data_IF_197292184245
#
_entry.id   IF_197292184245
#
_cell.length_a   1.000
_cell.length_b   1.000
_cell.length_c   1.000
_cell.angle_alpha   90.00
_cell.angle_beta   90.00
_cell.angle_gamma   90.00
#
_symmetry.space_group_name_H-M   'P 1'
#
loop_
_entity.id
_entity.type
_entity.pdbx_description
1 polymer ?
#
# COMPACT_ATOMS: atom_id res chain seq x y z
N UNK A 1 13.56 20.27 -18.89
CA UNK A 1 13.24 19.87 -17.78
C UNK A 1 12.95 18.16 -18.31
N UNK A 2 13.65 17.40 -17.35
CA UNK A 2 13.84 15.68 -17.66
C UNK A 2 11.85 15.41 -16.91
N UNK A 3 11.03 14.85 -18.35
CA UNK A 3 9.96 14.39 -18.09
C UNK A 3 9.52 13.40 -16.79
N UNK A 4 8.52 14.44 -16.06
CA UNK A 4 8.11 13.54 -14.56
C UNK A 4 7.77 12.27 -15.20
N UNK A 5 8.61 11.34 -14.81
CA UNK A 5 7.85 9.43 -15.02
C UNK A 5 7.26 9.05 -14.66
N UNK A 6 5.95 8.48 -14.87
CA UNK A 6 4.12 8.23 -14.96
C UNK A 6 4.93 6.83 -14.65
N UNK A 7 5.39 6.88 -13.11
CA UNK A 7 5.68 5.55 -12.16
C UNK A 7 4.11 5.01 -11.81
N UNK A 8 4.13 3.52 -12.12
CA UNK A 8 2.92 2.29 -11.80
C UNK A 8 3.82 1.33 -10.98
N UNK A 9 2.97 0.90 -10.16
CA UNK A 9 3.30 -0.05 -9.60
C UNK A 9 2.40 -1.53 -9.44
N UNK A 10 2.95 -2.65 -10.19
CA UNK A 10 2.18 -3.78 -10.48
C UNK A 10 2.74 -4.71 -9.03
N UNK A 11 1.97 -5.12 -8.44
CA UNK A 11 2.19 -6.22 -7.24
C UNK A 11 1.42 -7.17 -7.72
N UNK A 12 2.57 -8.74 -7.63
CA UNK A 12 1.91 -9.39 -8.05
C UNK A 12 2.77 -10.41 -6.83
N UNK A 13 1.87 -11.28 -6.19
CA UNK A 13 1.81 -12.12 -5.13
C UNK A 13 1.25 -13.79 -5.56
N UNK A 14 1.24 -15.12 -5.22
CA UNK A 14 1.28 -16.38 -5.74
C UNK A 14 -0.06 -16.65 -4.57
N UNK A 15 0.24 -16.26 -3.34
CA UNK A 15 -0.34 -16.34 -2.20
C UNK A 15 -1.86 -15.95 -2.26
N UNK A 16 -3.02 -16.37 -1.79
CA UNK A 16 -3.84 -15.61 -1.99
C UNK A 16 -4.85 -14.99 -0.72
N UNK A 17 -3.73 -15.46 0.60
CA UNK A 17 -3.42 -14.84 1.95
C UNK A 17 -3.21 -13.12 2.15
N UNK A 18 -2.36 -12.56 0.99
CA UNK A 18 -1.83 -11.74 1.14
C UNK A 18 -2.72 -10.40 0.70
N UNK A 19 -3.63 -11.11 -0.33
CA UNK A 19 -4.26 -10.22 -1.32
C UNK A 19 -5.07 -8.81 -0.95
N UNK A 20 -5.50 -9.18 0.66
CA UNK A 20 -6.43 -8.52 1.21
C UNK A 20 -6.18 -7.18 1.86
N UNK A 21 -4.81 -7.04 2.92
CA UNK A 21 -3.80 -6.06 3.29
C UNK A 21 -3.71 -4.90 2.50
N UNK A 22 -3.01 -5.28 1.37
CA UNK A 22 -2.16 -4.30 0.28
C UNK A 22 -3.45 -3.72 -0.61
N UNK A 23 -4.33 -4.44 -0.56
CA UNK A 23 -5.80 -3.55 -1.21
C UNK A 23 -6.89 -3.03 -0.37
N UNK A 24 -6.55 -2.48 1.26
CA UNK A 24 -6.76 -1.85 2.19
C UNK A 24 -6.16 -0.79 1.97
N UNK A 25 -4.56 -1.19 2.09
CA UNK A 25 -3.56 0.05 2.42
C UNK A 25 -3.44 0.18 4.09
N UNK A 26 -3.78 -0.77 4.82
CA UNK A 26 -4.40 -0.72 6.21
C UNK A 26 -2.69 -1.56 6.98
N UNK A 27 -1.98 -1.10 7.90
CA UNK A 27 -1.05 -1.83 8.13
C UNK A 27 -0.55 -1.30 9.88
N UNK A 28 -0.96 -2.48 10.92
CA UNK A 28 -0.67 -2.54 12.38
C UNK A 28 0.75 -1.51 12.18
N UNK A 29 0.69 -0.80 13.76
CA UNK A 29 1.95 0.47 13.67
C UNK A 29 2.86 -0.71 13.95
N UNK A 30 2.92 -1.48 14.57
CA UNK A 30 4.04 -3.08 14.80
C UNK A 30 4.99 -3.08 13.40
N UNK A 31 3.88 -3.30 12.06
CA UNK A 31 5.24 -3.30 11.28
C UNK A 31 5.71 -2.18 10.72
N UNK A 32 5.48 -0.69 11.15
CA UNK A 32 6.01 0.15 11.10
C UNK A 32 7.46 0.12 11.36
N UNK A 33 8.00 -0.49 12.62
CA UNK A 33 9.06 -0.10 13.39
C UNK A 33 10.41 -0.27 12.53
N UNK A 34 10.67 -1.18 11.18
CA UNK A 34 11.88 -0.80 10.42
C UNK A 34 11.74 0.45 9.58
N UNK A 35 11.10 0.71 9.29
CA UNK A 35 10.92 2.49 8.67
C UNK A 35 10.90 3.73 9.08
N UNK A 36 12.21 4.21 8.71
CA UNK A 36 12.54 5.53 8.48
C UNK A 36 11.53 6.41 9.12
N UNK A 37 11.48 7.42 10.64
CA UNK A 37 10.05 7.76 10.83
C UNK A 37 9.86 8.75 9.55
N UNK A 38 10.68 9.99 9.12
CA UNK A 38 10.23 10.80 7.96
C UNK A 38 9.48 9.96 7.06
N UNK A 39 9.76 9.19 6.39
CA UNK A 39 8.84 8.14 5.37
C UNK A 39 7.33 7.68 5.93
N UNK A 40 7.36 7.35 7.26
CA UNK A 40 6.53 7.27 7.85
C UNK A 40 5.17 8.55 8.35
N UNK A 41 5.96 9.01 8.21
CA UNK A 41 5.27 10.83 8.46
C UNK A 41 4.89 11.31 7.45
N UNK A 42 5.69 10.91 5.82
CA UNK A 42 5.16 11.70 5.20
C UNK A 42 4.41 10.59 4.08
N UNK A 43 4.17 9.18 4.35
CA UNK A 43 3.59 8.36 3.61
C UNK A 43 2.24 7.68 4.49
N UNK A 44 1.91 8.30 5.62
CA UNK A 44 1.21 6.92 6.10
C UNK A 44 0.16 8.59 7.26
N UNK A 45 -1.01 7.97 7.05
CA UNK A 45 -2.16 8.73 8.13
C UNK A 45 -2.02 7.78 9.12
N UNK A 46 -2.12 8.58 10.28
CA UNK A 46 -2.72 7.53 11.55
C UNK A 46 -3.93 7.07 11.74
N UNK A 47 -4.33 6.10 12.42
CA UNK A 47 -5.92 5.59 12.58
C UNK A 47 -6.45 6.92 13.82
N UNK A 48 -7.64 7.39 13.53
CA UNK A 48 -8.75 8.24 14.76
C UNK A 48 -9.31 7.09 15.65
N UNK A 49 -9.38 7.81 16.77
CA UNK A 49 -10.34 6.95 17.53
C UNK A 49 -10.89 5.02 17.36
N UNK A 50 -9.66 4.96 18.45
CA UNK A 50 -9.91 3.56 18.39
C UNK A 50 -8.88 2.51 17.81
N UNK A 51 -8.72 3.32 16.48
CA UNK A 51 -8.05 2.41 15.71
C UNK A 51 -6.31 3.31 15.85
N UNK A 52 -5.71 4.10 16.69
CA UNK A 52 -4.51 4.63 16.86
C UNK A 52 -3.53 3.51 16.99
N UNK A 53 -3.27 1.95 17.00
CA UNK A 53 -2.70 1.52 16.60
C UNK A 53 -2.62 0.77 14.65
N UNK A 54 -3.41 1.42 14.10
CA UNK A 54 -3.62 1.22 12.91
C UNK A 54 -2.66 2.38 11.91
N UNK A 55 -1.85 2.05 10.60
CA UNK A 55 -1.68 3.25 9.74
C UNK A 55 -2.08 2.50 8.21
N UNK A 56 -2.71 3.81 7.92
CA UNK A 56 -2.91 3.93 6.37
C UNK A 56 -2.07 4.89 5.21
N UNK A 57 -1.60 3.80 4.35
CA UNK A 57 -1.15 4.37 3.35
C UNK A 57 -2.00 5.56 3.03
N UNK A 58 -1.15 7.02 2.63
CA UNK A 58 -2.04 8.25 1.69
C UNK A 58 -2.56 7.53 0.94
N UNK A 59 -3.97 8.11 0.16
CA UNK A 59 -4.67 7.38 -1.05
C UNK A 59 -3.75 7.54 -1.74
N UNK A 60 -2.73 9.00 -2.23
CA UNK A 60 -2.46 9.18 -3.69
C UNK A 60 -1.37 8.32 -3.91
N UNK A 61 -0.84 7.87 -2.75
CA UNK A 61 0.46 7.03 -2.36
C UNK A 61 0.13 5.47 -2.96
N UNK A 62 -1.30 5.12 -2.57
CA UNK A 62 -2.39 3.81 -2.67
C UNK A 62 -2.42 3.63 -4.75
N UNK A 63 -2.65 5.12 -5.37
CA UNK A 63 -3.68 4.97 -6.31
C UNK A 63 -1.84 4.62 -7.72
N UNK A 64 -0.88 4.67 -7.25
CA UNK A 64 0.21 4.11 -7.88
C UNK A 64 0.25 2.75 -8.00
N UNK A 65 -0.20 1.93 -7.13
CA UNK A 65 -0.25 0.28 -7.36
C UNK A 65 -2.17 0.27 -7.97
N UNK A 66 -1.99 -0.57 -8.80
CA UNK A 66 -2.72 -1.61 -9.62
C UNK A 66 -3.06 -2.63 -9.21
N UNK A 67 -3.72 -3.38 -8.43
CA UNK A 67 -4.03 -4.82 -8.16
C UNK A 67 -3.70 -5.43 -9.87
N UNK A 68 -2.97 -6.24 -9.76
CA UNK A 68 -3.06 -7.01 -11.40
C UNK A 68 -4.12 -7.84 -11.15
N UNK A 69 -4.86 -7.31 -12.42
CA UNK A 69 -6.30 -7.99 -12.85
C UNK A 69 -6.20 -9.46 -13.41
N UNK A 70 -6.86 -10.31 -12.81
CA UNK A 70 -6.75 -11.58 -12.62
C UNK A 70 -6.65 -11.78 -14.21
N UNK A 71 -5.54 -12.48 -14.59
CA UNK A 71 -5.57 -12.98 -15.98
C UNK A 71 -6.54 -14.17 -16.30
N UNK A 72 -7.61 -14.06 -16.51
CA UNK A 72 -8.85 -14.96 -16.51
C UNK A 72 -8.00 -15.63 -17.82
N UNK A 73 -7.44 -17.05 -17.63
CA UNK A 73 -7.39 -17.92 -18.23
C UNK A 73 -8.66 -18.52 -18.93
N UNK A 74 -9.18 -18.12 -20.21
CA UNK A 74 -10.66 -18.92 -20.69
C UNK A 74 -10.34 -20.35 -20.80
N UNK A 75 -11.21 -21.38 -20.00
CA UNK A 75 -10.94 -22.40 -20.05
C UNK A 75 -11.01 -23.02 -21.41
#
# INVERSE_FOLDING_TARGET
>A
LPEAWDLKILPTDLSGKVRKMPATGVYPQKRMGPLPATLVRKYFLRGAKGLFLQRRVLPEIQSLSRPAQQLTFPR
#
